data_IF_707584535314
#
_entry.id   IF_707584535314
#
_cell.length_a   1.000
_cell.length_b   1.000
_cell.length_c   1.000
_cell.angle_alpha   90.00
_cell.angle_beta   90.00
_cell.angle_gamma   90.00
#
_symmetry.space_group_name_H-M   'P 1'
#
loop_
_entity.id
_entity.type
_entity.pdbx_description
1 polymer ?
#
# COMPACT_ATOMS: atom_id res chain seq x y z
N UNK A 1 25.07 5.46 2.07
CA UNK A 1 23.62 5.55 2.21
C UNK A 1 23.57 5.46 4.03
N UNK A 2 22.09 6.10 4.50
CA UNK A 2 22.20 6.33 5.96
C UNK A 2 21.34 4.98 6.21
N UNK A 3 21.19 3.87 7.14
CA UNK A 3 20.47 3.05 7.66
C UNK A 3 19.28 4.25 8.50
N UNK A 4 18.01 4.30 8.20
CA UNK A 4 16.92 4.81 8.98
C UNK A 4 16.15 3.92 9.22
N UNK A 5 15.99 2.39 9.26
CA UNK A 5 14.74 1.71 9.57
C UNK A 5 15.44 0.49 9.44
N UNK A 6 15.33 -0.85 10.27
CA UNK A 6 16.07 -2.04 10.03
C UNK A 6 14.83 -2.84 11.55
N UNK A 7 13.88 -3.64 10.27
CA UNK A 7 12.98 -5.02 11.17
C UNK A 7 13.76 -5.50 12.55
N UNK A 8 15.22 -5.96 12.16
CA UNK A 8 16.36 -6.79 12.59
C UNK A 8 16.35 -5.79 14.24
N UNK A 9 16.77 -4.80 14.28
CA UNK A 9 16.42 -4.36 15.39
C UNK A 9 15.41 -3.45 16.49
N UNK A 10 14.08 -3.18 15.64
CA UNK A 10 13.07 -2.86 15.76
C UNK A 10 12.68 -3.70 17.01
N UNK A 11 12.18 -2.74 18.20
CA UNK A 11 12.03 -2.86 19.31
C UNK A 11 10.23 -3.44 19.41
N UNK A 12 10.11 -4.11 19.91
CA UNK A 12 8.58 -4.83 20.00
C UNK A 12 8.64 -5.37 21.55
N UNK A 13 7.75 -4.25 22.06
CA UNK A 13 7.00 -4.22 23.51
C UNK A 13 6.12 -5.33 23.64
N UNK A 14 6.56 -6.93 23.68
CA UNK A 14 5.29 -7.83 23.71
C UNK A 14 4.70 -7.81 25.01
N UNK A 15 5.00 -6.34 26.30
CA UNK A 15 4.85 -6.46 27.70
C UNK A 15 3.94 -5.54 27.65
N UNK A 16 3.71 -4.39 27.10
CA UNK A 16 2.29 -3.45 26.66
C UNK A 16 0.84 -4.44 26.62
N UNK A 17 1.54 -5.16 25.31
CA UNK A 17 0.31 -6.21 25.31
C UNK A 17 -0.64 -7.39 25.70
N UNK A 18 0.28 -7.45 27.06
CA UNK A 18 -0.02 -8.28 28.02
C UNK A 18 -0.60 -7.57 28.95
N UNK A 19 -0.88 -5.92 29.22
CA UNK A 19 -1.51 -5.78 30.03
C UNK A 19 -3.17 -6.23 30.18
N UNK A 20 -3.95 -5.84 28.97
CA UNK A 20 -5.42 -6.58 28.84
C UNK A 20 -5.48 -7.50 28.72
N UNK A 21 -4.69 -8.53 28.49
CA UNK A 21 -5.37 -9.71 29.05
C UNK A 21 -5.54 -10.16 30.26
N UNK A 22 -4.22 -9.77 31.12
CA UNK A 22 -4.02 -9.84 32.27
C UNK A 22 -4.93 -9.29 33.11
N UNK A 23 -5.55 -8.28 33.13
CA UNK A 23 -6.27 -7.48 33.42
C UNK A 23 -8.51 -8.15 33.37
N UNK A 24 -8.01 -8.79 31.98
CA UNK A 24 -9.30 -9.70 31.67
C UNK A 24 -8.96 -10.82 33.05
N UNK A 25 -7.95 -11.32 32.80
CA UNK A 25 -7.79 -12.81 33.55
C UNK A 25 -7.31 -12.51 35.05
N UNK A 26 -7.67 -11.38 35.54
CA UNK A 26 -7.82 -10.75 36.67
C UNK A 26 -9.20 -10.84 37.16
N UNK A 27 -10.03 -10.38 36.18
CA UNK A 27 -11.28 -10.53 36.72
C UNK A 27 -12.26 -11.72 36.11
N UNK A 28 -11.80 -12.86 35.43
CA UNK A 28 -12.48 -14.02 35.52
C UNK A 28 -11.46 -14.58 36.73
N UNK A 29 -10.39 -14.59 37.45
CA UNK A 29 -10.28 -14.99 38.87
C UNK A 29 -10.93 -14.71 39.56
N UNK A 30 -11.18 -13.69 39.77
CA UNK A 30 -12.46 -12.93 40.75
C UNK A 30 -13.34 -13.71 41.13
N UNK A 31 -14.23 -13.95 39.46
CA UNK A 31 -15.35 -14.16 39.84
C UNK A 31 -15.39 -15.62 39.71
N UNK A 32 -14.43 -16.38 39.43
CA UNK A 32 -14.47 -17.83 39.96
C UNK A 32 -13.90 -17.78 41.66
N UNK A 33 -13.50 -17.07 42.31
CA UNK A 33 -13.19 -16.92 43.62
C UNK A 33 -14.63 -16.59 44.13
N UNK A 34 -15.16 -15.83 43.66
CA UNK A 34 -16.87 -15.61 44.35
C UNK A 34 -17.86 -16.11 43.81
N UNK A 35 -17.07 -17.69 43.27
CA UNK A 35 -18.26 -18.95 42.85
C UNK A 35 -18.82 -18.47 41.75
N UNK A 36 -18.67 -17.42 41.32
CA UNK A 36 -19.83 -17.13 40.01
C UNK A 36 -19.36 -17.74 38.40
N UNK A 37 -19.45 -18.94 38.61
CA UNK A 37 -18.91 -20.52 38.18
C UNK A 37 -19.57 -19.57 36.55
N UNK A 38 -20.52 -19.37 35.77
CA UNK A 38 -21.16 -19.00 34.46
C UNK A 38 -20.48 -17.79 34.33
N UNK A 39 -20.15 -16.90 34.88
CA UNK A 39 -19.33 -15.12 34.38
C UNK A 39 -17.77 -15.44 34.58
N UNK A 40 -17.18 -16.73 35.35
CA UNK A 40 -15.85 -17.17 35.44
C UNK A 40 -15.57 -18.11 33.71
N UNK A 41 -16.51 -18.86 33.26
CA UNK A 41 -16.31 -19.20 32.11
C UNK A 41 -16.43 -18.56 30.88
N UNK A 42 -17.48 -17.32 30.57
CA UNK A 42 -17.65 -16.44 29.88
C UNK A 42 -16.29 -15.47 30.02
N UNK A 43 -15.71 -15.30 31.03
CA UNK A 43 -14.48 -14.23 31.12
C UNK A 43 -13.63 -15.19 31.04
N UNK A 44 -13.71 -16.52 31.01
CA UNK A 44 -12.39 -16.82 30.79
C UNK A 44 -12.48 -17.02 29.03
N UNK A 45 -13.28 -17.34 28.16
CA UNK A 45 -13.40 -17.25 26.85
C UNK A 45 -13.31 -16.02 26.60
N UNK A 46 -13.39 -14.72 26.78
CA UNK A 46 -12.77 -13.93 26.20
C UNK A 46 -11.31 -13.26 26.77
N UNK A 47 -11.05 -13.58 28.00
CA UNK A 47 -9.49 -13.78 28.42
C UNK A 47 -8.80 -14.28 27.46
N UNK A 48 -9.19 -16.02 27.04
CA UNK A 48 -8.61 -16.45 25.62
C UNK A 48 -8.13 -15.57 24.64
N UNK A 49 -9.47 -15.22 24.16
CA UNK A 49 -9.53 -14.66 22.81
C UNK A 49 -9.27 -13.05 22.81
N UNK A 50 -8.84 -12.36 23.70
CA UNK A 50 -7.53 -11.35 24.26
C UNK A 50 -6.63 -11.52 23.88
N UNK A 51 -6.12 -13.21 24.75
CA UNK A 51 -4.86 -13.22 24.66
C UNK A 51 -4.13 -13.64 23.01
N UNK A 52 -5.24 -13.98 22.66
CA UNK A 52 -4.36 -14.52 20.95
C UNK A 52 -4.87 -13.67 20.01
N UNK A 53 -5.34 -12.36 20.38
CA UNK A 53 -5.73 -11.72 19.18
C UNK A 53 -4.61 -10.35 19.72
N UNK A 54 -4.42 -9.76 21.29
CA UNK A 54 -3.98 -9.19 21.54
C UNK A 54 -2.23 -9.23 21.89
N UNK A 55 -1.64 -10.20 21.97
CA UNK A 55 -0.58 -11.09 22.36
C UNK A 55 0.14 -11.86 21.34
N UNK A 56 -0.95 -13.34 20.94
CA UNK A 56 -0.37 -14.23 20.04
C UNK A 56 0.24 -13.86 18.28
N UNK A 57 -1.14 -13.11 18.11
CA UNK A 57 -1.27 -12.72 17.11
C UNK A 57 -0.09 -11.39 16.52
N UNK A 58 0.14 -10.19 17.55
CA UNK A 58 1.25 -9.62 17.26
C UNK A 58 2.31 -10.27 17.39
N UNK A 59 2.80 -10.60 17.83
CA UNK A 59 4.28 -11.84 18.34
C UNK A 59 4.35 -12.95 17.08
N UNK A 60 3.08 -13.62 16.65
CA UNK A 60 3.41 -14.42 15.28
C UNK A 60 3.66 -13.51 14.06
N UNK A 61 3.22 -12.23 14.22
CA UNK A 61 3.36 -11.15 12.87
C UNK A 61 4.96 -11.20 12.81
N UNK A 62 5.21 -10.61 14.61
CA UNK A 62 6.29 -9.39 14.68
C UNK A 62 7.27 -10.76 14.35
N UNK A 63 7.53 -12.23 14.27
CA UNK A 63 8.47 -13.50 13.97
C UNK A 63 8.21 -13.42 12.51
N UNK A 64 7.58 -13.17 11.91
CA UNK A 64 7.23 -13.72 10.67
C UNK A 64 7.79 -12.56 9.82
N UNK A 65 7.89 -11.30 9.80
CA UNK A 65 8.45 -10.49 9.14
C UNK A 65 9.73 -10.38 9.49
N UNK A 66 10.55 -10.86 11.18
CA UNK A 66 11.82 -10.97 11.21
C UNK A 66 12.50 -12.46 10.63
N UNK A 67 11.19 -13.27 10.58
CA UNK A 67 12.27 -14.57 9.39
C UNK A 67 12.62 -14.33 8.25
N UNK A 68 11.47 -13.51 7.49
CA UNK A 68 11.87 -12.95 6.30
C UNK A 68 13.23 -12.52 5.82
N UNK A 69 13.76 -11.74 6.84
CA UNK A 69 15.24 -11.57 6.65
C UNK A 69 16.32 -12.68 6.13
N UNK A 70 15.95 -13.51 6.90
CA UNK A 70 16.77 -15.34 6.87
C UNK A 70 16.21 -16.27 6.25
N UNK A 71 15.18 -16.10 5.68
CA UNK A 71 14.07 -17.24 4.59
C UNK A 71 14.89 -17.03 3.32
N UNK A 72 14.94 -15.74 3.02
CA UNK A 72 15.59 -15.85 1.54
C UNK A 72 14.08 -14.76 0.73
N UNK A 73 13.27 -14.97 1.26
CA UNK A 73 12.04 -14.00 1.11
C UNK A 73 12.32 -12.50 0.67
N UNK A 74 13.12 -11.78 1.39
CA UNK A 74 13.71 -11.13 1.61
C UNK A 74 14.37 -10.49 0.00
N UNK A 75 13.70 -9.09 -0.60
CA UNK A 75 14.29 -8.47 -1.77
C UNK A 75 14.81 -7.25 -1.97
N UNK A 76 15.65 -6.33 -2.49
CA UNK A 76 16.26 -5.65 -2.41
C UNK A 76 16.04 -4.72 -3.47
N UNK A 77 15.83 -3.55 -3.67
CA UNK A 77 15.68 -2.56 -4.50
C UNK A 77 15.96 -1.40 -4.27
N UNK A 78 16.64 -0.59 -4.99
CA UNK A 78 17.65 0.57 -4.91
C UNK A 78 17.57 1.54 -6.59
N UNK A 79 16.82 2.61 -5.75
CA UNK A 79 16.12 3.68 -6.56
C UNK A 79 16.30 5.40 -6.41
N UNK A 80 15.17 5.97 -7.12
CA UNK A 80 14.89 7.56 -6.85
C UNK A 80 13.59 6.82 -5.96
N UNK A 81 12.83 7.49 -4.98
CA UNK A 81 11.09 8.03 -5.00
C UNK A 81 10.89 8.71 -5.97
N UNK A 82 9.95 8.18 -6.38
CA UNK A 82 8.73 8.89 -7.58
C UNK A 82 7.02 8.82 -6.70
N UNK A 83 6.43 9.74 -6.91
CA UNK A 83 5.08 9.77 -6.69
C UNK A 83 4.70 9.52 -5.57
N UNK A 84 6.40 10.32 -4.78
CA UNK A 84 5.62 10.42 -2.99
C UNK A 84 4.54 11.03 -3.00
N UNK A 85 3.18 10.54 -2.15
CA UNK A 85 2.31 11.35 -1.48
C UNK A 85 1.85 11.01 -0.08
N UNK A 86 1.89 11.97 0.58
CA UNK A 86 1.22 11.60 1.83
C UNK A 86 -0.42 12.14 2.10
N UNK A 87 -1.27 11.83 2.85
CA UNK A 87 -2.59 12.37 2.82
C UNK A 87 -2.90 11.77 4.40
N UNK A 88 -3.89 12.91 5.13
CA UNK A 88 -4.41 13.09 6.00
C UNK A 88 -5.67 12.83 6.11
N UNK A 89 -6.79 11.60 6.53
CA UNK A 89 -8.18 11.24 5.59
C UNK A 89 -8.42 11.01 7.50
N UNK A 90 -10.14 12.21 7.42
CA UNK A 90 -10.43 12.17 8.28
C UNK A 90 -11.65 11.48 8.39
N UNK A 91 -11.84 10.11 9.16
CA UNK A 91 -13.17 9.22 8.87
C UNK A 91 -13.70 9.93 10.50
N UNK A 92 -15.15 9.84 9.96
CA UNK A 92 -16.06 9.89 10.86
C UNK A 92 -16.80 8.80 11.63
N UNK A 93 -16.41 8.52 12.46
CA UNK A 93 -17.18 7.18 13.20
C UNK A 93 -18.56 7.54 14.58
N UNK A 94 -19.63 7.89 13.65
CA UNK A 94 -20.66 8.27 14.63
C UNK A 94 -22.03 7.34 13.94
N UNK A 95 -22.82 7.20 14.98
CA UNK A 95 -24.20 5.90 14.70
C UNK A 95 -24.66 7.09 14.79
N UNK A 96 -26.04 7.39 13.93
CA UNK A 96 -27.06 8.05 13.79
C UNK A 96 -28.21 7.25 14.40
N UNK A 97 -28.53 7.44 15.62
CA UNK A 97 -30.03 7.25 15.70
C UNK A 97 -30.24 6.19 16.75
N UNK A 98 -30.99 5.59 17.25
CA UNK A 98 -32.31 6.63 18.17
C UNK A 98 -32.78 5.80 19.10
N UNK A 99 -33.85 6.96 20.62
CA UNK A 99 -34.95 5.91 21.33
C UNK A 99 -34.31 5.78 22.16
N UNK A 100 -33.63 6.65 23.45
CA UNK A 100 -33.74 6.10 25.05
C UNK A 100 -32.59 7.08 25.60
N UNK A 101 -31.67 8.37 24.91
CA UNK A 101 -30.67 9.44 25.80
C UNK A 101 -29.87 8.39 26.42
N UNK A 102 -28.79 8.03 25.58
CA UNK A 102 -27.71 8.12 26.25
C UNK A 102 -26.32 8.70 24.99
N UNK A 103 -25.37 9.94 25.28
CA UNK A 103 -24.49 10.19 24.69
C UNK A 103 -24.63 10.18 23.16
N UNK A 104 -24.45 11.25 22.13
CA UNK A 104 -23.33 10.82 21.27
C UNK A 104 -22.51 11.35 21.50
N UNK A 105 -21.14 9.85 20.77
CA UNK A 105 -19.77 10.47 21.11
C UNK A 105 -19.56 10.84 19.32
N UNK A 106 -19.16 11.81 19.17
CA UNK A 106 -18.28 12.33 17.71
C UNK A 106 -17.31 11.95 17.67
N UNK A 107 -16.41 10.88 17.68
CA UNK A 107 -15.30 10.68 17.59
C UNK A 107 -14.45 10.75 16.17
N UNK A 108 -14.00 11.51 15.48
CA UNK A 108 -13.30 11.87 14.60
C UNK A 108 -11.95 11.10 14.27
N UNK A 109 -11.77 9.47 13.57
CA UNK A 109 -10.69 9.06 13.50
C UNK A 109 -9.66 9.46 12.35
N UNK A 110 -8.29 9.66 12.94
CA UNK A 110 -7.61 9.93 11.77
C UNK A 110 -6.22 9.67 11.30
N UNK A 111 -6.35 9.47 9.93
CA UNK A 111 -5.73 8.01 9.55
C UNK A 111 -4.10 8.64 8.58
N UNK A 112 -3.02 8.52 8.56
CA UNK A 112 -2.22 9.50 7.67
C UNK A 112 -1.78 8.04 7.24
N UNK A 113 -1.42 8.25 5.81
CA UNK A 113 -1.26 7.21 4.62
C UNK A 113 0.11 7.50 4.03
N UNK A 114 1.01 6.94 3.46
CA UNK A 114 2.22 7.57 2.96
C UNK A 114 2.44 6.28 1.95
N UNK A 115 2.87 7.01 0.58
CA UNK A 115 2.71 6.17 -0.48
C UNK A 115 3.89 6.45 -1.54
N UNK A 116 4.54 5.74 -1.85
CA UNK A 116 5.63 6.43 -2.78
C UNK A 116 5.83 4.68 -4.08
N UNK A 117 6.77 5.37 -5.02
CA UNK A 117 7.34 4.01 -5.50
C UNK A 117 9.07 4.10 -5.37
N UNK A 118 9.06 3.10 -5.83
CA UNK A 118 11.36 2.76 -5.82
C UNK A 118 11.12 1.93 -7.15
N UNK A 119 11.91 2.61 -8.19
CA UNK A 119 11.55 1.86 -9.97
C UNK A 119 10.16 1.21 -10.08
N UNK A 120 9.97 0.44 -10.16
CA UNK A 120 8.63 -0.47 -10.33
C UNK A 120 8.00 -0.19 -8.97
N UNK A 121 8.46 -0.76 -8.05
CA UNK A 121 8.17 -1.18 -6.65
C UNK A 121 7.13 -0.44 -5.75
N UNK A 122 5.75 -0.18 -5.89
CA UNK A 122 5.29 0.36 -5.14
C UNK A 122 5.20 0.17 -3.46
N UNK A 123 5.49 1.06 -2.42
CA UNK A 123 5.63 1.07 -1.37
C UNK A 123 3.90 1.76 -0.81
N UNK A 124 3.34 1.11 0.30
CA UNK A 124 2.29 2.03 0.94
C UNK A 124 2.29 1.62 2.24
N UNK A 125 2.26 2.91 3.34
CA UNK A 125 2.25 2.44 4.54
C UNK A 125 1.06 3.76 5.23
N UNK A 126 0.42 2.84 6.53
CA UNK A 126 -0.16 3.93 7.08
C UNK A 126 0.57 4.32 8.28
N UNK A 127 0.97 5.81 8.61
CA UNK A 127 1.83 6.43 9.30
C UNK A 127 1.35 6.18 11.00
N UNK A 128 2.13 5.76 11.88
CA UNK A 128 1.78 4.37 13.18
C UNK A 128 0.90 3.90 12.85
N UNK A 129 -0.05 3.50 11.89
CA UNK A 129 -0.60 2.26 11.84
C UNK A 129 0.03 0.89 11.78
N UNK A 130 -0.40 0.27 11.71
CA UNK A 130 -0.35 -1.73 11.28
C UNK A 130 0.39 -2.08 12.97
N UNK A 131 -0.46 -3.26 13.27
CA UNK A 131 -0.35 -4.18 14.62
C UNK A 131 1.16 -4.36 14.68
N UNK A 132 1.83 -4.25 13.43
CA UNK A 132 3.52 -4.95 13.37
C UNK A 132 4.24 -3.90 13.90
N UNK A 133 4.56 -3.96 14.91
CA UNK A 133 5.81 -2.84 15.48
C UNK A 133 7.41 -3.71 14.62
N UNK A 134 7.07 -4.42 13.95
CA UNK A 134 8.35 -4.88 12.74
C UNK A 134 8.13 -4.06 11.54
N UNK A 135 7.57 -3.56 11.22
CA UNK A 135 7.55 -2.56 9.88
C UNK A 135 7.89 -1.20 9.63
N UNK A 136 8.49 -1.17 8.90
CA UNK A 136 8.51 0.71 8.49
C UNK A 136 6.86 1.46 8.41
N UNK A 137 6.99 2.09 9.30
CA UNK A 137 5.64 3.06 9.66
C UNK A 137 6.08 4.41 9.40
N UNK A 138 7.20 5.32 9.21
CA UNK A 138 7.90 6.13 9.44
C UNK A 138 6.46 7.54 10.51
N UNK A 139 6.60 6.65 11.57
CA UNK A 139 5.83 7.23 12.58
C UNK A 139 6.64 7.80 13.63
N UNK A 140 8.26 8.03 13.39
CA UNK A 140 8.68 8.90 13.93
C UNK A 140 8.33 10.57 14.17
N UNK A 141 8.62 11.54 15.51
CA UNK A 141 8.38 12.95 15.46
C UNK A 141 9.38 13.70 15.54
N UNK A 142 9.79 13.99 14.46
CA UNK A 142 9.65 14.17 13.14
C UNK A 142 9.82 13.06 12.44
N UNK A 143 8.68 12.85 11.79
CA UNK A 143 8.79 11.90 10.42
C UNK A 143 9.74 12.16 9.67
N UNK A 144 10.80 11.44 8.87
CA UNK A 144 11.12 10.82 8.02
C UNK A 144 10.99 11.40 6.88
N UNK A 145 11.56 13.08 6.19
CA UNK A 145 10.70 13.91 5.15
C UNK A 145 10.70 13.39 3.84
N UNK A 146 10.46 11.96 3.45
CA UNK A 146 10.16 11.21 2.29
C UNK A 146 9.63 12.23 1.32
N UNK A 147 10.16 12.62 -0.14
CA UNK A 147 10.65 13.38 -0.98
C UNK A 147 10.76 12.81 -2.40
N UNK A 148 10.37 13.32 -3.73
CA UNK A 148 10.53 12.82 -4.88
C UNK A 148 12.02 12.89 -5.06
N UNK A 149 12.88 12.79 -5.84
CA UNK A 149 14.31 12.95 -6.02
C UNK A 149 14.96 11.76 -5.21
N UNK A 150 14.58 11.82 -3.61
CA UNK A 150 15.73 10.93 -3.03
C UNK A 150 16.15 9.63 -3.23
N UNK A 151 17.43 9.36 -3.40
CA UNK A 151 17.43 8.38 -3.50
C UNK A 151 17.87 7.40 -2.65
N UNK A 152 17.46 6.34 -2.79
CA UNK A 152 16.92 4.82 -1.06
C UNK A 152 16.95 3.64 -1.56
N UNK A 153 17.52 2.81 -1.02
CA UNK A 153 17.66 1.22 -0.85
C UNK A 153 16.89 0.76 0.07
N UNK A 154 15.74 -0.10 -0.13
CA UNK A 154 14.45 -0.56 0.45
C UNK A 154 14.72 -2.42 0.06
N UNK A 155 14.86 -2.50 1.50
CA UNK A 155 14.76 -4.18 1.69
C UNK A 155 13.34 -4.36 1.84
N UNK A 156 12.86 -4.93 1.54
CA UNK A 156 11.14 -5.56 1.59
C UNK A 156 10.90 -6.72 1.18
N UNK A 157 9.57 -7.50 1.27
CA UNK A 157 9.10 -8.94 1.48
C UNK A 157 7.80 -8.60 0.66
N UNK A 158 7.08 -9.23 0.00
CA UNK A 158 5.36 -9.52 0.02
C UNK A 158 5.34 -10.55 0.93
N UNK A 159 3.95 -9.74 1.31
CA UNK A 159 3.71 -10.40 2.81
C UNK A 159 2.40 -11.22 2.75
N UNK A 160 2.65 -12.97 2.58
CA UNK A 160 1.67 -13.71 2.51
C UNK A 160 0.21 -13.62 3.37
N UNK A 161 0.66 -13.09 5.14
CA UNK A 161 -0.45 -12.69 5.76
C UNK A 161 -1.07 -11.83 5.13
N UNK A 162 -0.96 -10.62 4.32
CA UNK A 162 -1.73 -9.62 3.94
C UNK A 162 -2.22 -9.95 2.81
N UNK A 163 -1.98 -10.49 1.99
CA UNK A 163 -2.79 -10.34 0.41
C UNK A 163 -1.52 -10.01 -0.27
N UNK A 164 -0.15 -10.32 -0.19
CA UNK A 164 0.99 -10.06 -0.82
C UNK A 164 1.42 -8.72 -0.73
N UNK A 165 0.91 -8.00 -0.11
CA UNK A 165 1.56 -6.18 0.51
C UNK A 165 2.60 -6.31 0.83
N UNK A 166 3.15 -5.37 0.31
CA UNK A 166 4.85 -4.97 0.15
C UNK A 166 5.53 -4.49 1.89
N UNK A 167 6.31 -5.08 2.47
CA UNK A 167 6.65 -4.96 3.63
C UNK A 167 8.18 -4.84 3.91
N UNK A 168 7.93 -3.22 4.40
CA UNK A 168 9.96 -2.69 4.86
C UNK A 168 10.32 -3.19 5.64
N UNK A 169 11.03 -4.06 5.25
CA UNK A 169 12.49 -4.66 6.28
C UNK A 169 13.50 -4.13 6.78
N UNK A 170 14.08 -2.81 5.68
CA UNK A 170 15.20 -2.15 6.39
C UNK A 170 14.99 -1.38 4.99
N UNK A 171 15.79 0.34 5.29
CA UNK A 171 14.95 1.51 4.73
C UNK A 171 16.55 2.17 4.95
N UNK A 172 16.97 2.80 3.86
CA UNK A 172 18.35 3.31 3.58
C UNK A 172 17.91 4.67 2.99
N UNK A 173 18.84 5.70 2.91
CA UNK A 173 18.15 6.87 2.58
C UNK A 173 20.14 7.50 2.09
N UNK A 174 20.19 7.79 0.20
CA UNK A 174 21.42 8.67 0.22
C UNK A 174 21.22 10.11 0.76
N UNK A 175 22.19 10.28 1.71
CA UNK A 175 21.90 11.85 2.36
C UNK A 175 22.82 12.81 1.06
N UNK A 176 23.29 12.30 0.03
CA UNK A 176 24.13 13.11 -0.60
C UNK A 176 23.23 13.79 -1.36
N UNK A 177 23.14 15.32 -1.20
CA UNK A 177 22.41 16.41 -1.75
C UNK A 177 22.89 16.32 -3.14
N UNK A 178 21.36 15.93 -4.58
CA UNK A 178 21.36 15.35 -5.73
C UNK A 178 21.95 16.99 -6.30
N UNK A 179 23.06 17.17 -6.52
CA UNK A 179 24.06 18.63 -6.81
C UNK A 179 25.57 18.20 -7.06
N UNK A 180 26.34 16.82 -6.72
CA UNK A 180 27.79 16.80 -5.89
C UNK A 180 27.84 16.45 -7.34
N UNK A 181 28.52 16.90 -8.74
CA UNK A 181 29.58 16.61 -9.68
C UNK A 181 29.78 15.28 -9.30
N UNK A 182 29.56 14.20 -10.46
CA UNK A 182 29.92 12.89 -10.74
C UNK A 182 31.69 12.95 -10.96
N UNK A 183 32.02 12.00 -10.19
CA UNK A 183 33.27 11.82 -10.75
C UNK A 183 33.44 11.11 -11.89
N UNK A 184 34.50 10.78 -12.73
CA UNK A 184 34.79 10.13 -13.85
C UNK A 184 34.66 8.79 -13.39
N UNK A 185 33.47 8.40 -14.14
CA UNK A 185 33.20 6.28 -14.01
C UNK A 185 34.77 6.26 -15.02
N UNK A 186 35.95 5.17 -14.65
CA UNK A 186 36.62 4.48 -15.15
C UNK A 186 35.85 2.78 -15.56
N UNK A 187 36.06 2.77 -16.91
CA UNK A 187 35.28 2.06 -17.29
C UNK A 187 35.52 0.42 -17.15
N UNK A 188 34.15 -0.35 -17.13
CA UNK A 188 34.13 -1.84 -17.09
C UNK A 188 32.80 -2.16 -17.52
N UNK A 189 32.63 -2.20 -18.54
CA UNK A 189 31.50 -3.29 -19.41
C UNK A 189 30.09 -3.71 -19.42
N UNK A 190 29.07 -3.01 -19.89
CA UNK A 190 28.20 -3.58 -20.82
C UNK A 190 26.77 -4.32 -19.63
N UNK A 191 25.68 -4.33 -20.62
CA UNK A 191 24.60 -3.92 -21.45
C UNK A 191 24.16 -2.81 -21.31
N UNK A 192 23.89 -2.57 -22.78
CA UNK A 192 22.62 -0.96 -22.52
C UNK A 192 21.81 -1.27 -22.77
N UNK A 193 21.11 -0.30 -21.75
CA UNK A 193 19.69 -0.57 -21.88
C UNK A 193 19.41 1.02 -21.35
N UNK A 194 19.93 1.96 -21.64
CA UNK A 194 19.45 3.42 -21.55
C UNK A 194 17.80 3.82 -21.07
N UNK A 195 17.26 3.73 -20.03
CA UNK A 195 16.34 4.39 -19.06
C UNK A 195 16.54 5.57 -19.43
N UNK A 196 16.21 6.57 -20.74
CA UNK A 196 16.25 7.77 -20.89
C UNK A 196 14.75 8.77 -20.23
N UNK A 197 15.26 9.16 -18.87
CA UNK A 197 14.36 10.30 -18.46
C UNK A 197 14.02 10.72 -19.32
N UNK A 198 12.83 11.60 -19.49
CA UNK A 198 12.95 12.41 -21.01
C UNK A 198 12.37 13.74 -20.28
N UNK A 199 13.37 15.08 -20.73
CA UNK A 199 12.65 15.91 -19.89
C UNK A 199 11.38 17.00 -19.56
N UNK A 200 11.41 17.55 -19.26
CA UNK A 200 9.68 18.37 -18.88
C UNK A 200 9.88 18.96 -20.37
N UNK A 201 8.30 18.32 -21.25
CA UNK A 201 8.62 18.59 -22.60
C UNK A 201 8.13 17.49 -23.49
N UNK A 202 7.99 16.31 -22.99
CA UNK A 202 8.11 15.24 -23.83
C UNK A 202 6.46 15.02 -24.06
N UNK A 203 6.28 15.56 -25.55
CA UNK A 203 4.86 14.80 -26.11
C UNK A 203 4.76 13.12 -25.83
N UNK A 204 3.96 12.83 -25.34
CA UNK A 204 3.38 11.03 -25.19
C UNK A 204 3.78 10.60 -27.07
N UNK A 205 4.27 9.45 -26.97
CA UNK A 205 4.59 8.95 -28.08
C UNK A 205 2.64 9.11 -29.19
N UNK A 206 2.87 9.31 -30.31
CA UNK A 206 1.76 9.80 -30.98
C UNK A 206 0.63 8.45 -31.14
N UNK A 207 1.13 7.27 -31.53
CA UNK A 207 0.22 6.21 -31.12
C UNK A 207 -0.19 5.96 -29.64
N UNK A 208 0.54 6.07 -28.43
CA UNK A 208 -0.07 5.79 -27.10
C UNK A 208 -0.70 7.37 -27.01
N UNK A 209 -0.27 8.36 -27.51
CA UNK A 209 -1.49 9.45 -27.27
C UNK A 209 -3.00 9.16 -27.89
N UNK A 210 -2.66 8.75 -29.31
CA UNK A 210 -4.01 8.93 -29.87
C UNK A 210 -5.00 7.20 -29.25
N UNK A 211 -4.13 6.09 -28.68
CA UNK A 211 -5.05 5.50 -27.49
C UNK A 211 -5.38 6.28 -26.49
N UNK A 212 -4.42 7.03 -25.55
CA UNK A 212 -4.48 7.22 -24.73
C UNK A 212 -6.15 8.45 -24.70
N UNK A 213 -6.46 9.08 -26.00
CA UNK A 213 -7.39 9.88 -26.29
C UNK A 213 -9.03 9.54 -26.05
N UNK A 214 -8.71 8.14 -26.86
CA UNK A 214 -9.93 7.20 -26.99
C UNK A 214 -10.14 7.04 -25.34
N UNK A 215 -8.95 6.30 -24.63
CA UNK A 215 -9.18 5.80 -23.09
C UNK A 215 -10.05 6.65 -22.22
N UNK A 216 -9.55 7.78 -22.13
CA UNK A 216 -9.43 8.99 -21.35
C UNK A 216 -10.82 9.11 -21.04
N UNK A 217 -11.12 9.25 -22.95
CA UNK A 217 -12.95 9.98 -23.00
C UNK A 217 -13.52 8.78 -22.77
N UNK A 218 -13.35 8.19 -22.95
CA UNK A 218 -14.35 6.85 -22.71
C UNK A 218 -14.81 6.46 -20.98
N UNK A 219 -13.65 6.24 -20.40
CA UNK A 219 -13.29 6.12 -19.19
C UNK A 219 -14.24 7.12 -18.36
N UNK A 220 -13.74 8.50 -19.13
CA UNK A 220 -14.45 10.01 -18.19
C UNK A 220 -15.77 9.91 -18.48
N UNK A 221 -15.95 9.41 -19.71
CA UNK A 221 -17.63 9.81 -20.12
C UNK A 221 -18.50 8.47 -20.02
N UNK A 222 -17.84 7.40 -18.88
CA UNK A 222 -18.41 6.50 -18.52
C UNK A 222 -18.77 5.11 -19.88
N UNK A 223 -18.26 5.45 -20.83
CA UNK A 223 -18.90 4.74 -22.15
C UNK A 223 -18.23 3.13 -21.76
N UNK A 224 -18.80 2.42 -21.19
CA UNK A 224 -17.97 1.09 -20.55
C UNK A 224 -17.91 0.16 -21.68
N UNK A 225 -18.89 0.11 -23.20
CA UNK A 225 -17.94 -0.13 -24.18
C UNK A 225 -17.13 -0.17 -24.97
N UNK A 226 -16.98 1.00 -25.26
CA UNK A 226 -15.63 2.01 -25.52
C UNK A 226 -14.27 1.56 -24.55
N UNK A 227 -14.48 1.40 -23.48
CA UNK A 227 -13.33 1.32 -22.51
C UNK A 227 -13.48 -0.29 -22.58
N UNK A 228 -14.33 -1.37 -22.88
CA UNK A 228 -14.10 -2.63 -22.96
C UNK A 228 -13.22 -2.66 -24.23
N UNK A 229 -13.55 -2.49 -25.40
CA UNK A 229 -12.87 -2.47 -26.47
C UNK A 229 -11.39 -2.48 -26.63
N UNK A 230 -10.73 -1.61 -25.65
CA UNK A 230 -9.09 -1.48 -25.30
C UNK A 230 -9.04 -1.66 -24.67
N UNK A 231 -9.26 -3.22 -23.77
CA UNK A 231 -8.38 -3.42 -22.86
C UNK A 231 -8.00 -5.03 -23.37
N UNK A 232 -6.87 -5.73 -22.90
CA UNK A 232 -6.20 -6.90 -23.69
C UNK A 232 -6.88 -7.99 -22.28
N UNK A 233 -7.69 -9.05 -22.75
CA UNK A 233 -8.21 -9.87 -22.26
C UNK A 233 -7.24 -11.12 -21.61
N UNK A 234 -7.24 -11.74 -20.95
CA UNK A 234 -7.59 -11.80 -19.50
C UNK A 234 -6.84 -11.00 -19.11
N UNK A 235 -7.05 -10.11 -18.23
CA UNK A 235 -6.33 -9.20 -16.87
C UNK A 235 -6.62 -9.98 -15.70
N UNK A 236 -5.88 -9.58 -14.34
CA UNK A 236 -5.97 -9.98 -13.09
C UNK A 236 -6.69 -8.48 -12.34
N UNK A 237 -7.52 -9.18 -12.24
CA UNK A 237 -8.35 -8.54 -10.71
C UNK A 237 -8.97 -9.00 -9.68
N UNK A 238 -7.86 -9.06 -8.51
CA UNK A 238 -7.94 -8.71 -7.09
C UNK A 238 -7.57 -10.80 -7.29
N UNK A 239 -6.56 -11.41 -8.16
CA UNK A 239 -5.81 -12.19 -7.84
C UNK A 239 -6.89 -13.29 -8.91
N UNK A 240 -7.64 -12.85 -9.40
CA UNK A 240 -8.34 -13.55 -10.71
C UNK A 240 -8.19 -13.35 -11.92
N UNK A 241 -8.19 -14.09 -12.90
CA UNK A 241 -8.11 -14.05 -14.34
C UNK A 241 -9.56 -13.33 -14.91
N UNK A 242 -10.08 -12.43 -15.26
CA UNK A 242 -11.08 -11.50 -15.97
C UNK A 242 -11.19 -11.63 -17.01
N UNK A 243 -12.12 -12.50 -18.07
CA UNK A 243 -12.30 -12.11 -18.99
C UNK A 243 -13.59 -11.08 -19.81
N UNK A 244 -13.46 -10.96 -21.20
CA UNK A 244 -14.49 -10.08 -21.67
C UNK A 244 -16.17 -10.51 -21.49
N UNK A 245 -16.44 -11.42 -20.93
CA UNK A 245 -17.41 -11.72 -20.22
C UNK A 245 -18.03 -11.55 -19.03
N UNK A 246 -17.39 -10.99 -18.19
CA UNK A 246 -17.10 -10.69 -16.88
C UNK A 246 -17.31 -9.21 -16.08
N UNK A 247 -16.74 -8.61 -17.44
CA UNK A 247 -16.25 -7.04 -17.64
C UNK A 247 -17.39 -6.44 -16.96
N UNK A 248 -18.61 -6.59 -17.39
CA UNK A 248 -19.92 -5.73 -17.36
C UNK A 248 -20.38 -5.81 -16.07
N UNK A 249 -19.72 -6.81 -14.90
CA UNK A 249 -20.41 -6.85 -13.88
C UNK A 249 -19.23 -6.53 -12.91
N UNK A 250 -17.98 -5.85 -13.10
CA UNK A 250 -17.18 -5.31 -12.53
C UNK A 250 -16.64 -4.23 -12.87
N UNK A 251 -17.35 -3.35 -13.71
CA UNK A 251 -16.81 -1.93 -14.09
C UNK A 251 -17.08 -0.90 -13.37
N UNK A 252 -18.11 -1.12 -12.20
CA UNK A 252 -18.34 -0.07 -11.24
C UNK A 252 -17.18 -0.49 -10.47
N UNK A 253 -16.58 -1.80 -9.97
CA UNK A 253 -14.97 -1.86 -9.43
C UNK A 253 -13.89 -1.60 -9.67
N UNK A 254 -13.87 -1.12 -11.35
CA UNK A 254 -12.72 -0.68 -11.82
C UNK A 254 -12.93 0.73 -11.74
N UNK A 255 -13.59 1.24 -12.60
CA UNK A 255 -14.25 2.54 -12.93
C UNK A 255 -15.27 3.11 -12.08
N UNK A 256 -15.26 3.49 -10.79
CA UNK A 256 -16.51 3.96 -10.20
C UNK A 256 -16.77 5.70 -10.53
N UNK A 257 -17.63 6.00 -10.14
CA UNK A 257 -18.47 7.23 -10.74
C UNK A 257 -17.66 8.14 -10.66
N UNK A 258 -16.92 8.36 -9.27
CA UNK A 258 -16.46 9.34 -8.60
C UNK A 258 -15.59 9.62 -9.22
N UNK A 259 -14.60 8.76 -10.10
CA UNK A 259 -13.14 8.59 -9.93
C UNK A 259 -13.16 8.92 -12.03
N UNK A 260 -14.16 8.73 -12.43
CA UNK A 260 -14.20 8.91 -13.87
C UNK A 260 -13.87 10.25 -14.69
N UNK A 261 -14.04 11.32 -13.59
CA UNK A 261 -13.72 12.96 -13.78
C UNK A 261 -12.06 12.76 -14.14
N UNK A 262 -11.20 12.06 -12.71
CA UNK A 262 -9.53 12.27 -13.01
C UNK A 262 -9.14 11.77 -14.49
N UNK A 263 -9.82 10.55 -15.20
CA UNK A 263 -8.85 10.66 -16.32
C UNK A 263 -9.26 11.43 -17.33
N UNK A 264 -9.89 12.80 -17.38
CA UNK A 264 -9.83 13.84 -17.82
C UNK A 264 -8.07 15.01 -17.44
N UNK A 265 -8.27 14.93 -16.62
CA UNK A 265 -6.57 15.50 -15.91
C UNK A 265 -5.65 14.49 -16.01
N UNK A 266 -6.09 13.70 -15.74
CA UNK A 266 -4.54 12.86 -15.59
C UNK A 266 -3.35 12.51 -16.73
N UNK A 267 -2.25 12.54 -15.96
CA UNK A 267 -1.20 12.23 -17.03
C UNK A 267 -0.43 11.50 -16.90
N UNK A 268 -0.29 10.37 -18.09
CA UNK A 268 0.13 9.00 -18.02
C UNK A 268 1.80 9.57 -17.63
N UNK A 269 2.33 8.34 -17.08
CA UNK A 269 3.88 7.93 -16.96
C UNK A 269 4.08 7.06 -17.12
N UNK A 270 5.54 6.77 -17.70
CA UNK A 270 6.02 6.00 -18.35
C UNK A 270 6.54 4.94 -17.74
N UNK A 271 6.07 3.94 -17.39
CA UNK A 271 7.35 2.26 -16.34
C UNK A 271 7.67 1.89 -17.75
N UNK A 272 8.95 1.27 -17.73
CA UNK A 272 9.27 1.03 -18.86
C UNK A 272 9.18 0.86 -20.20
N UNK A 273 8.33 0.07 -20.55
CA UNK A 273 7.45 -0.44 -21.82
C UNK A 273 6.16 0.10 -21.55
N UNK A 274 5.64 0.39 -20.58
CA UNK A 274 4.20 0.39 -19.98
C UNK A 274 3.75 1.92 -19.45
N UNK A 275 2.85 2.58 -19.63
CA UNK A 275 2.45 3.66 -19.63
C UNK A 275 1.72 2.87 -18.10
N UNK A 276 1.48 4.31 -16.86
CA UNK A 276 0.57 4.33 -15.99
C UNK A 276 -0.40 5.39 -15.54
N UNK A 277 -1.38 5.25 -15.11
CA UNK A 277 -2.08 6.49 -14.71
C UNK A 277 -2.64 5.99 -13.05
N UNK A 278 -2.53 6.90 -12.44
CA UNK A 278 -3.26 7.06 -11.03
C UNK A 278 -4.57 8.19 -10.77
N UNK A 279 -5.60 7.28 -10.32
CA UNK A 279 -6.73 7.93 -10.23
C UNK A 279 -7.23 7.32 -8.63
N UNK A 280 -6.69 8.90 -7.47
CA UNK A 280 -6.90 8.32 -6.11
C UNK A 280 -5.53 6.91 -5.86
N UNK A 281 -6.81 5.85 -5.02
CA UNK A 281 -6.34 4.67 -5.03
C UNK A 281 -6.13 3.71 -6.15
N UNK A 282 -6.12 4.25 -7.50
CA UNK A 282 -6.72 2.94 -8.60
C UNK A 282 -5.18 3.39 -9.16
N UNK A 283 -4.58 2.31 -9.55
CA UNK A 283 -3.62 2.59 -10.60
C UNK A 283 -4.09 1.84 -12.21
N UNK A 284 -3.84 2.35 -13.31
CA UNK A 284 -4.46 2.07 -14.25
C UNK A 284 -3.31 1.49 -15.08
N UNK A 285 -2.79 0.36 -15.63
CA UNK A 285 -1.57 0.13 -16.41
C UNK A 285 -2.04 0.04 -18.38
N UNK A 286 -1.32 0.35 -19.06
CA UNK A 286 -1.26 -0.04 -20.68
C UNK A 286 0.12 -0.42 -20.95
N UNK A 287 -0.14 -1.25 -21.59
CA UNK A 287 1.12 -1.98 -22.33
C UNK A 287 0.87 -2.24 -23.79
N UNK A 288 1.64 -1.66 -24.60
CA UNK A 288 1.59 -2.08 -25.82
C UNK A 288 1.78 -3.93 -26.68
N UNK A 289 0.73 -4.29 -27.02
CA UNK A 289 0.59 -5.50 -27.41
C UNK A 289 0.95 -5.21 -29.18
N UNK A 290 0.47 -6.65 -29.60
CA UNK A 290 0.60 -7.08 -31.11
C UNK A 290 -0.56 -5.89 -31.86
N UNK A 291 -1.55 -5.68 -31.09
CA UNK A 291 -2.72 -5.10 -31.96
C UNK A 291 -2.35 -3.54 -31.54
N UNK A 292 -1.76 -3.21 -30.82
CA UNK A 292 -1.32 -1.61 -30.07
C UNK A 292 -1.54 -1.81 -28.78
N UNK A 293 -1.89 -0.37 -28.21
CA UNK A 293 -1.73 0.14 -26.92
C UNK A 293 -3.16 -0.85 -26.27
N UNK A 294 -3.23 -1.30 -25.17
CA UNK A 294 -4.17 -1.37 -24.54
C UNK A 294 -4.48 -1.46 -22.42
N UNK A 295 -5.19 -1.49 -22.19
CA UNK A 295 -5.45 -1.92 -20.83
C UNK A 295 -4.81 -3.05 -20.48
N UNK A 296 -4.47 -3.32 -19.52
CA UNK A 296 -4.11 -4.34 -18.90
C UNK A 296 -3.88 -4.78 -18.07
N UNK A 297 -3.81 -3.95 -16.95
CA UNK A 297 -4.02 -3.92 -15.66
C UNK A 297 -4.23 -3.26 -14.65
N UNK A 298 -5.24 -3.61 -13.47
CA UNK A 298 -5.63 -2.57 -12.68
C UNK A 298 -5.20 -3.14 -11.10
N UNK A 299 -4.70 -2.10 -10.16
CA UNK A 299 -4.73 -2.08 -8.77
C UNK A 299 -5.55 -1.15 -8.41
N UNK A 300 -6.47 -1.63 -7.09
CA UNK A 300 -6.78 -1.31 -6.52
C UNK A 300 -6.14 -0.79 -5.39
N UNK A 301 -5.58 0.34 -4.73
CA UNK A 301 -5.67 0.35 -2.99
C UNK A 301 -6.04 -0.06 -2.14
N UNK A 302 -6.22 -1.24 -1.40
CA UNK A 302 -7.53 -1.81 -0.36
C UNK A 302 -7.98 -0.82 0.36
N UNK A 303 -7.71 0.77 0.56
CA UNK A 303 -7.84 1.21 1.33
C UNK A 303 -8.63 2.54 0.93
N UNK A 304 -9.65 2.52 0.57
CA UNK A 304 -10.52 3.45 0.48
C UNK A 304 -11.51 4.07 1.14
#
# INVERSE_FOLDING_TARGET
MTLVFDAANARFDQYVLLLIPAAALLVTLFNAMRGRRKWALIMGGVTTLLFLIAFVLPVADYRHVRAALTDGSAKTIEGVISQHKRETTKSWTGSSRAAGGVSSFSSYTTHTSEQFFVGRTWFWLCVGGFPSGASFTNAKDPPLPLRDGMRVRVTYFNDPWNGEETRILKFEIDESPAGAKAPPVAAAVAPTGASASLPAGSTLPADFDAFWTRFSRAAAGGDRAGVKALIRFPFLFAGTPLDAGRFDSIWMGIFPEPIRPCFRTAVPVRDGDAWSVSCGAYVYVFAKGATGWQFTDFAADPEG
#
